data_IF_377432962636
#
_entry.id   IF_377432962636
#
_cell.length_a   1.000
_cell.length_b   1.000
_cell.length_c   1.000
_cell.angle_alpha   90.00
_cell.angle_beta   90.00
_cell.angle_gamma   90.00
#
_symmetry.space_group_name_H-M   'P 1'
#
loop_
_entity.id
_entity.type
_entity.pdbx_description
1 polymer ?
#
# COMPACT_ATOMS: atom_id res chain seq x y z
N UNK A 1 -2.68 -1.37 10.83
CA UNK A 1 -3.82 -0.36 10.66
C UNK A 1 -3.02 0.68 11.69
N UNK A 2 -4.13 2.30 11.54
CA UNK A 2 -3.23 3.13 12.64
C UNK A 2 -4.03 2.76 13.84
N UNK A 3 -3.26 3.39 14.87
CA UNK A 3 -3.58 3.30 16.22
C UNK A 3 -4.83 3.50 16.71
N UNK A 4 -5.03 4.71 16.04
CA UNK A 4 -6.37 5.42 15.91
C UNK A 4 -7.36 4.93 14.78
N UNK A 5 -8.43 3.93 15.46
CA UNK A 5 -8.88 3.47 13.94
C UNK A 5 -9.71 4.43 13.02
N UNK A 6 -9.89 4.41 11.88
CA UNK A 6 -10.39 5.55 11.29
C UNK A 6 -12.18 5.49 11.04
N UNK A 7 -12.56 6.43 11.23
CA UNK A 7 -14.07 6.48 11.37
C UNK A 7 -14.82 5.62 10.22
N UNK A 8 -15.74 5.16 10.78
CA UNK A 8 -16.50 3.73 9.50
C UNK A 8 -17.75 5.05 8.51
N UNK A 9 -17.95 6.01 9.45
CA UNK A 9 -18.91 7.14 8.89
C UNK A 9 -18.04 7.86 7.39
N UNK A 10 -18.42 7.60 5.96
CA UNK A 10 -18.12 7.86 5.22
C UNK A 10 -17.82 9.43 4.93
N UNK A 11 -18.47 10.55 5.86
CA UNK A 11 -18.37 12.19 5.89
C UNK A 11 -16.94 12.29 6.39
N UNK A 12 -17.16 11.56 7.72
CA UNK A 12 -16.38 11.66 8.92
C UNK A 12 -14.89 11.45 8.89
N UNK A 13 -14.95 10.38 7.66
CA UNK A 13 -13.43 9.71 6.93
C UNK A 13 -12.81 10.56 5.97
N UNK A 14 -13.47 11.24 5.14
CA UNK A 14 -13.33 12.45 4.40
C UNK A 14 -12.54 13.68 5.14
N UNK A 15 -13.77 13.82 5.91
CA UNK A 15 -12.81 15.30 6.94
C UNK A 15 -11.54 14.90 7.67
N UNK A 16 -11.60 13.63 8.46
CA UNK A 16 -10.33 13.50 8.58
C UNK A 16 -9.06 13.37 8.09
N UNK A 17 -9.58 12.30 7.26
CA UNK A 17 -8.33 13.06 5.72
C UNK A 17 -7.61 13.78 5.15
N UNK A 18 -8.89 14.82 5.03
CA UNK A 18 -8.47 16.01 4.72
C UNK A 18 -7.53 17.09 5.88
N UNK A 19 -7.71 16.54 7.18
CA UNK A 19 -7.09 17.35 8.48
C UNK A 19 -6.03 16.64 8.39
N UNK A 20 -5.66 15.37 7.71
CA UNK A 20 -4.22 14.48 7.93
C UNK A 20 -3.61 15.17 6.92
N UNK A 21 -3.77 15.31 5.20
CA UNK A 21 -3.14 16.28 4.81
C UNK A 21 -3.18 17.92 4.74
N UNK A 22 -3.91 18.10 5.39
CA UNK A 22 -3.40 19.85 5.68
C UNK A 22 -2.66 19.39 6.66
N UNK A 23 -2.51 19.02 7.54
CA UNK A 23 -1.47 18.85 9.02
C UNK A 23 0.02 17.90 8.63
N UNK A 24 -0.08 17.53 7.40
CA UNK A 24 1.03 16.45 7.29
C UNK A 24 0.65 15.51 8.52
N UNK A 25 -0.18 15.08 9.05
CA UNK A 25 -0.04 13.94 10.20
C UNK A 25 0.22 12.76 10.15
N UNK A 26 0.82 12.49 11.03
CA UNK A 26 2.22 11.26 10.91
C UNK A 26 1.07 10.12 12.03
N UNK A 27 0.30 9.21 11.49
CA UNK A 27 -0.54 9.02 12.20
C UNK A 27 0.50 7.22 12.91
N UNK A 28 0.61 7.59 13.68
CA UNK A 28 1.24 5.96 14.35
C UNK A 28 0.33 4.77 14.01
N UNK A 29 1.54 4.26 13.58
CA UNK A 29 1.21 2.43 13.27
C UNK A 29 0.13 1.62 14.45
N UNK A 30 -0.47 0.69 14.40
CA UNK A 30 -0.87 -0.10 15.81
C UNK A 30 0.47 -1.31 15.26
N UNK A 31 1.23 -2.21 16.09
CA UNK A 31 1.75 -3.06 16.09
C UNK A 31 3.16 -2.96 15.50
N UNK A 32 4.42 -3.84 15.93
CA UNK A 32 5.74 -3.79 15.00
C UNK A 32 5.71 -5.13 14.11
N UNK A 33 6.17 -5.29 13.05
CA UNK A 33 6.63 -6.43 11.84
C UNK A 33 7.94 -6.39 13.13
N UNK A 34 8.07 -7.43 13.99
CA UNK A 34 9.59 -8.22 14.34
C UNK A 34 10.63 -8.88 13.44
N UNK A 35 11.49 -8.27 13.50
CA UNK A 35 12.34 -9.01 12.17
C UNK A 35 12.89 -8.69 11.12
N UNK A 36 11.70 -7.88 10.75
CA UNK A 36 11.46 -7.25 9.22
C UNK A 36 13.07 -7.25 8.82
N UNK A 37 14.27 -7.11 9.07
CA UNK A 37 15.29 -7.56 8.41
C UNK A 37 15.37 -8.56 7.51
N UNK A 38 14.75 -9.89 7.85
CA UNK A 38 14.62 -10.94 7.36
C UNK A 38 14.11 -11.46 6.20
N UNK A 39 13.47 -10.02 5.87
CA UNK A 39 12.54 -10.36 4.73
C UNK A 39 13.18 -10.01 2.96
N UNK A 40 13.34 -10.29 2.61
CA UNK A 40 14.11 -9.99 1.12
C UNK A 40 12.73 -9.60 0.05
N UNK A 41 11.63 -10.11 0.04
CA UNK A 41 10.48 -9.87 -0.52
C UNK A 41 9.07 -9.15 0.23
N UNK A 42 8.95 -8.26 0.27
CA UNK A 42 7.36 -7.29 0.59
C UNK A 42 6.52 -6.66 -0.10
N UNK A 43 5.49 -7.73 0.02
CA UNK A 43 4.02 -7.58 -0.80
C UNK A 43 3.55 -6.53 0.14
N UNK A 44 3.37 -5.70 -0.33
CA UNK A 44 2.62 -3.99 0.20
C UNK A 44 0.94 -3.63 -0.38
N UNK A 45 0.21 -4.37 0.21
CA UNK A 45 -1.57 -4.16 -0.17
C UNK A 45 -2.04 -3.12 0.48
N UNK A 46 -2.95 -2.25 -0.75
CA UNK A 46 -3.93 -1.06 -0.13
C UNK A 46 -5.18 -1.35 -1.05
N UNK A 47 -5.98 -0.42 -0.05
CA UNK A 47 -7.06 0.17 -1.21
C UNK A 47 -6.61 1.48 -1.97
N UNK A 48 -7.21 1.29 -2.91
CA UNK A 48 -7.23 2.50 -3.55
C UNK A 48 -8.62 3.72 -3.13
N UNK A 49 -7.71 5.07 -2.50
CA UNK A 49 -9.34 5.53 -1.93
C UNK A 49 -9.32 6.87 -2.62
N UNK A 50 -10.07 7.23 -3.68
CA UNK A 50 -10.39 8.44 -4.04
C UNK A 50 -9.09 9.22 -5.22
N UNK A 51 -8.95 7.75 -6.23
CA UNK A 51 -7.75 8.30 -7.01
C UNK A 51 -6.12 8.50 -6.70
N UNK A 52 -5.95 8.27 -5.37
CA UNK A 52 -4.61 7.53 -4.56
C UNK A 52 -5.01 6.59 -3.73
N UNK A 53 -3.61 6.49 -3.26
CA UNK A 53 -3.33 5.49 -1.90
C UNK A 53 -3.74 6.19 -1.02
N UNK A 54 -4.70 5.68 0.45
CA UNK A 54 -4.54 6.14 1.53
C UNK A 54 -3.48 6.63 2.17
N UNK A 55 -3.83 7.76 2.31
CA UNK A 55 -2.64 9.13 3.30
C UNK A 55 -1.91 8.41 3.84
N UNK A 56 -2.49 7.30 4.97
CA UNK A 56 -2.09 6.56 5.58
C UNK A 56 -0.68 5.94 5.63
N UNK A 57 -0.86 5.51 3.91
CA UNK A 57 0.52 4.54 3.49
C UNK A 57 1.52 5.75 2.68
N UNK A 58 0.65 7.10 2.29
CA UNK A 58 1.65 8.28 2.03
C UNK A 58 2.29 9.24 3.15
N UNK A 59 1.99 8.85 4.12
CA UNK A 59 2.26 9.32 5.60
C UNK A 59 3.30 8.39 6.10
N UNK A 60 4.41 8.14 5.62
CA UNK A 60 5.61 8.10 6.05
C UNK A 60 5.92 7.37 7.13
N UNK A 61 5.22 6.51 7.70
CA UNK A 61 5.12 6.01 9.23
C UNK A 61 6.05 4.22 8.08
N UNK A 62 5.15 3.90 7.75
CA UNK A 62 5.40 2.58 7.35
C UNK A 62 7.14 2.25 6.53
N UNK A 63 6.90 3.14 5.18
CA UNK A 63 8.24 3.68 4.98
C UNK A 63 8.95 4.37 5.41
N UNK A 64 8.86 5.01 6.22
CA UNK A 64 10.11 5.40 7.44
C UNK A 64 10.45 5.08 8.72
N UNK A 65 9.02 3.82 9.28
CA UNK A 65 9.79 3.21 10.52
C UNK A 65 10.51 1.78 9.88
N UNK A 66 10.25 1.42 8.70
CA UNK A 66 11.16 -0.26 8.40
C UNK A 66 11.97 0.41 7.11
N UNK A 67 13.30 -0.31 6.90
CA UNK A 67 14.29 -0.09 6.40
C UNK A 67 14.43 -1.27 5.05
N UNK A 68 13.73 -0.87 3.49
CA UNK A 68 13.62 -1.37 2.80
C UNK A 68 14.74 -1.57 1.87
N UNK A 69 16.10 -0.98 2.02
CA UNK A 69 17.21 -0.60 1.49
C UNK A 69 17.41 -2.61 1.07
N UNK A 70 17.55 -2.66 -0.74
CA UNK A 70 18.08 -4.34 -0.92
C UNK A 70 16.83 -4.84 -0.55
N UNK A 71 15.51 -4.77 -0.24
CA UNK A 71 14.62 -5.33 -0.31
C UNK A 71 13.68 -5.72 -1.60
N UNK A 72 12.81 -6.26 -2.00
CA UNK A 72 12.02 -6.80 -3.32
C UNK A 72 10.52 -6.19 -2.97
N UNK A 73 10.16 -4.88 -3.29
CA UNK A 73 8.58 -4.58 -3.08
C UNK A 73 7.62 -4.61 -3.99
N UNK A 74 6.36 -5.40 -4.09
CA UNK A 74 5.47 -5.94 -4.42
C UNK A 74 4.21 -5.38 -4.17
N UNK A 75 3.92 -4.36 -4.46
CA UNK A 75 2.58 -3.74 -4.45
C UNK A 75 1.77 -4.20 -5.42
N UNK A 76 0.21 -4.13 -4.27
CA UNK A 76 -1.12 -4.55 -4.89
C UNK A 76 -2.09 -4.14 -4.36
N UNK A 77 -3.02 -3.46 -5.27
CA UNK A 77 -4.12 -2.37 -4.58
C UNK A 77 -5.99 -3.42 -4.95
N UNK A 78 -6.36 -2.62 -4.66
CA UNK A 78 -8.25 -2.95 -4.81
C UNK A 78 -8.63 -1.36 -5.09
N UNK A 79 -9.67 -1.18 -5.77
CA UNK A 79 -9.36 0.29 -6.36
C UNK A 79 -11.36 -0.14 -7.68
N UNK A 80 -11.65 1.28 -7.05
CA UNK A 80 -13.22 1.00 -7.51
C UNK A 80 -13.06 1.38 -9.25
N UNK A 81 -12.35 1.82 -10.33
CA UNK A 81 -11.81 2.32 -11.50
C UNK A 81 -10.28 2.81 -12.07
N UNK A 82 -9.77 3.47 -10.76
CA UNK A 82 -8.83 3.83 -10.90
C UNK A 82 -7.23 3.14 -11.36
N UNK A 83 -7.05 1.85 -11.14
CA UNK A 83 -6.40 1.29 -11.22
C UNK A 83 -5.40 1.62 -10.08
N UNK A 84 -3.86 1.38 -10.17
CA UNK A 84 -2.74 1.69 -9.91
C UNK A 84 -2.68 3.18 -9.45
N UNK A 85 -3.17 4.60 -10.45
CA UNK A 85 -3.28 5.92 -9.98
C UNK A 85 -1.76 6.08 -9.74
N UNK A 86 -0.60 5.92 -10.47
CA UNK A 86 0.50 6.50 -10.34
C UNK A 86 1.79 5.96 -8.46
N UNK A 87 0.36 5.39 -7.91
CA UNK A 87 0.88 4.68 -6.63
C UNK A 87 2.49 4.21 -6.60
N UNK A 88 2.39 3.12 -7.21
CA UNK A 88 3.82 2.23 -8.08
C UNK A 88 4.72 3.65 -7.85
N UNK A 89 4.76 4.71 -8.85
CA UNK A 89 6.03 5.74 -9.14
C UNK A 89 5.94 6.33 -7.32
N UNK A 90 5.34 6.64 -6.57
CA UNK A 90 5.12 7.02 -5.78
C UNK A 90 5.89 6.41 -4.36
N UNK A 91 6.09 4.95 -4.23
CA UNK A 91 6.91 4.15 -3.37
C UNK A 91 7.76 4.10 -3.91
N UNK A 92 8.25 3.98 -5.58
CA UNK A 92 9.37 3.94 -5.49
C UNK A 92 10.55 4.89 -5.61
N UNK A 93 9.98 6.11 -5.27
CA UNK A 93 10.56 7.39 -5.19
C UNK A 93 10.60 7.51 -3.68
N UNK A 94 9.47 6.89 -2.70
CA UNK A 94 9.97 6.98 -1.28
C UNK A 94 11.26 5.98 -1.16
N UNK A 95 11.41 4.66 -1.92
CA UNK A 95 12.38 3.73 -1.23
C UNK A 95 13.34 3.45 -2.67
N UNK A 96 14.16 4.40 -3.12
CA UNK A 96 14.89 4.39 -4.19
C UNK A 96 15.99 3.17 -4.03
N UNK A 97 16.53 2.48 -2.85
CA UNK A 97 17.34 1.49 -2.77
C UNK A 97 16.44 0.31 -2.48
N UNK A 98 15.64 0.32 -2.82
CA UNK A 98 14.30 -1.35 -2.70
C UNK A 98 14.25 -1.45 -3.98
N UNK A 99 14.33 -2.40 -4.30
CA UNK A 99 14.03 -3.07 -5.68
C UNK A 99 12.20 -3.06 -5.77
N UNK A 100 11.50 -2.42 -6.62
CA UNK A 100 10.49 -2.11 -7.43
C UNK A 100 9.67 -3.17 -8.50
N UNK A 101 8.89 -4.43 -7.66
CA UNK A 101 8.58 -5.27 -8.91
C UNK A 101 7.24 -4.81 -9.34
N UNK A 102 6.35 -4.97 -10.63
CA UNK A 102 5.29 -5.10 -11.47
C UNK A 102 4.15 -5.51 -10.45
N UNK A 103 3.42 -4.54 -9.46
CA UNK A 103 2.49 -5.14 -9.19
C UNK A 103 1.16 -5.65 -9.37
N UNK A 104 0.18 -5.89 -9.12
CA UNK A 104 -1.41 -6.30 -8.97
C UNK A 104 -2.03 -5.67 -8.78
N UNK A 105 -3.15 -4.64 -9.88
CA UNK A 105 -4.29 -3.93 -9.56
C UNK A 105 -5.37 -4.50 -9.95
N UNK A 106 -6.49 -4.70 -8.59
CA UNK A 106 -7.71 -5.42 -8.87
C UNK A 106 -8.72 -4.54 -8.90
N UNK A 107 -9.67 -4.62 -9.69
CA UNK A 107 -11.22 -4.04 -9.67
C UNK A 107 -12.11 -4.11 -8.80
N UNK A 108 -12.58 -3.83 -7.82
CA UNK A 108 -13.46 -4.24 -6.80
C UNK A 108 -14.58 -5.06 -7.83
N UNK A 109 -14.60 -4.48 -8.96
CA UNK A 109 -15.96 -5.10 -9.49
C UNK A 109 -15.20 -6.53 -10.12
N UNK A 110 -14.49 -6.68 -10.02
CA UNK A 110 -13.78 -8.64 -10.34
C UNK A 110 -13.18 -9.33 -9.53
N UNK A 111 -13.06 -9.07 -8.47
CA UNK A 111 -12.56 -9.63 -6.83
C UNK A 111 -13.16 -11.12 -6.67
N UNK A 112 -14.60 -11.34 -7.26
CA UNK A 112 -14.84 -12.63 -6.92
C UNK A 112 -14.78 -13.86 -7.93
N UNK A 113 -13.60 -13.07 -8.84
CA UNK A 113 -13.30 -14.28 -10.23
C UNK A 113 -11.75 -14.21 -10.52
N UNK A 114 -10.67 -13.19 -9.32
CA UNK A 114 -9.51 -12.75 -9.69
C UNK A 114 -8.59 -14.06 -9.08
N UNK A 115 -9.33 -15.02 -8.56
CA UNK A 115 -8.20 -15.83 -8.07
C UNK A 115 -7.34 -16.70 -8.62
N UNK A 116 -7.44 -16.87 -9.85
CA UNK A 116 -6.62 -17.75 -10.98
C UNK A 116 -5.52 -15.94 -11.55
N UNK A 117 -5.88 -15.29 -11.31
CA UNK A 117 -5.54 -13.68 -12.08
C UNK A 117 -4.08 -13.24 -11.01
N UNK A 118 -4.57 -13.85 -9.65
CA UNK A 118 -3.64 -13.52 -8.53
C UNK A 118 -2.86 -14.38 -8.48
N UNK A 119 -3.09 -15.96 -8.82
CA UNK A 119 -2.45 -17.42 -8.61
C UNK A 119 -1.34 -16.90 -9.86
N UNK A 120 -1.84 -16.78 -11.20
CA UNK A 120 -0.65 -16.61 -12.25
C UNK A 120 -0.12 -15.34 -12.37
N UNK A 121 -0.20 -14.36 -11.51
CA UNK A 121 0.68 -13.06 -11.37
C UNK A 121 2.00 -13.30 -9.57
N UNK A 122 1.66 -14.32 -9.12
CA UNK A 122 2.93 -14.57 -8.33
C UNK A 122 3.11 -15.45 -8.46
N UNK A 123 2.94 -16.52 -9.52
CA UNK A 123 4.02 -17.44 -10.45
C UNK A 123 4.56 -16.69 -11.43
N UNK A 124 4.22 -15.63 -11.95
CA UNK A 124 5.02 -14.63 -12.87
C UNK A 124 6.18 -13.99 -11.76
N UNK A 125 6.01 -14.15 -10.91
CA UNK A 125 6.67 -12.87 -9.52
C UNK A 125 8.03 -13.96 -8.91
N UNK A 126 7.46 -15.13 -8.90
CA UNK A 126 8.19 -15.98 -7.97
C UNK A 126 9.37 -17.25 -8.44
N UNK A 127 9.08 -16.96 -10.07
CA UNK A 127 10.10 -17.79 -10.88
C UNK A 127 11.60 -17.50 -11.54
N UNK A 128 11.24 -16.07 -10.50
CA UNK A 128 13.12 -15.96 -11.45
C UNK A 128 14.09 -16.05 -10.31
#
# INVERSE_FOLDING_TARGET
MPRNPYPTDHNVLLEAAQEEIKTNARSEIEGTIEDFDSYDVVFVGYPNWNVDMPYILYTYTFFETYDFSGKTIVPFNTHGGSGFSGTQESIAELEPNATMLEGKSISRNSIEGSEQEIIDWLDSILIC
#
